data_IF_436985484972
#
_entry.id   IF_436985484972
#
_cell.length_a   1.000
_cell.length_b   1.000
_cell.length_c   1.000
_cell.angle_alpha   90.00
_cell.angle_beta   90.00
_cell.angle_gamma   90.00
#
_symmetry.space_group_name_H-M   'P 1'
#
loop_
_entity.id
_entity.type
_entity.pdbx_description
1 polymer ?
#
# COMPACT_ATOMS: atom_id res chain seq x y z
N UNK A 1 -11.11 -12.00 -17.89
CA UNK A 1 -10.01 -12.71 -18.42
C UNK A 1 -8.63 -12.45 -17.08
N UNK A 2 -7.89 -13.12 -17.27
CA UNK A 2 -6.53 -12.79 -16.22
C UNK A 2 -5.93 -11.47 -16.73
N UNK A 3 -5.35 -10.51 -15.94
CA UNK A 3 -4.47 -9.63 -16.26
C UNK A 3 -3.08 -10.27 -16.27
N UNK A 4 -2.66 -10.18 -17.44
CA UNK A 4 -0.91 -10.66 -17.61
C UNK A 4 -0.39 -9.48 -16.52
N UNK A 5 0.70 -9.92 -15.14
CA UNK A 5 1.57 -9.08 -14.82
C UNK A 5 2.43 -8.25 -15.60
N UNK A 6 2.83 -7.05 -15.12
CA UNK A 6 4.13 -6.52 -15.92
C UNK A 6 5.35 -7.42 -15.07
N UNK A 7 5.82 -8.28 -16.21
CA UNK A 7 6.90 -8.97 -15.43
C UNK A 7 8.42 -7.48 -15.15
N UNK A 8 9.20 -8.10 -14.30
CA UNK A 8 10.53 -6.99 -13.88
C UNK A 8 11.96 -7.75 -13.36
N UNK A 9 12.31 -7.48 -13.73
CA UNK A 9 13.93 -8.31 -13.39
C UNK A 9 14.72 -7.57 -12.46
N UNK A 10 14.72 -8.37 -11.23
CA UNK A 10 15.65 -7.89 -10.04
C UNK A 10 17.25 -8.56 -10.83
N UNK A 11 17.80 -7.61 -11.19
CA UNK A 11 19.46 -7.87 -10.95
C UNK A 11 20.01 -9.49 -9.89
N UNK A 12 20.85 -10.22 -10.08
CA UNK A 12 21.26 -11.33 -9.46
C UNK A 12 21.76 -10.82 -8.40
N UNK A 13 22.85 -9.53 -8.62
CA UNK A 13 23.23 -9.03 -7.48
C UNK A 13 23.18 -8.15 -6.88
N UNK A 14 21.68 -7.91 -6.85
CA UNK A 14 20.37 -7.05 -5.87
C UNK A 14 20.03 -7.99 -5.03
N UNK A 15 20.56 -7.67 -3.86
CA UNK A 15 19.95 -8.58 -2.07
C UNK A 15 18.37 -7.87 -1.64
N UNK A 16 18.03 -6.74 -2.29
CA UNK A 16 17.18 -5.85 -1.40
C UNK A 16 16.36 -5.15 -2.41
N UNK A 17 14.74 -5.05 -2.19
CA UNK A 17 13.92 -4.25 -2.22
C UNK A 17 13.51 -3.51 -1.33
N UNK A 18 12.47 -2.60 -1.53
CA UNK A 18 11.95 -2.12 -0.35
C UNK A 18 10.30 -1.83 -0.95
N UNK A 19 9.22 -1.73 -0.79
CA UNK A 19 7.76 -2.04 -0.74
C UNK A 19 6.95 -0.71 -0.44
N UNK A 20 6.27 -0.16 -0.52
CA UNK A 20 5.10 0.67 0.14
C UNK A 20 3.65 0.84 -0.30
N UNK A 21 2.78 1.14 0.59
CA UNK A 21 1.21 0.81 -0.36
C UNK A 21 0.48 2.31 0.30
N UNK A 22 -0.33 2.74 -0.76
CA UNK A 22 -0.98 3.97 -0.12
C UNK A 22 -0.48 4.73 0.84
N UNK A 23 -0.08 5.61 -0.13
CA UNK A 23 0.35 7.01 0.06
C UNK A 23 -0.35 7.90 0.32
N UNK A 24 -1.82 7.85 0.32
CA UNK A 24 -2.56 8.81 0.05
C UNK A 24 -2.53 10.04 0.31
N UNK A 25 -1.36 10.96 -0.43
CA UNK A 25 -0.87 12.32 -0.55
C UNK A 25 -0.31 12.99 0.52
N UNK A 26 -0.01 11.93 1.18
CA UNK A 26 0.78 11.99 2.78
C UNK A 26 2.47 11.94 2.55
N UNK A 27 2.85 13.29 1.81
CA UNK A 27 3.83 13.70 1.22
C UNK A 27 5.14 13.28 2.51
N UNK A 28 4.90 14.01 4.06
CA UNK A 28 5.51 13.63 5.30
C UNK A 28 5.94 12.31 5.15
N UNK A 29 5.10 10.83 4.75
CA UNK A 29 5.72 9.66 5.04
C UNK A 29 6.39 9.11 4.20
N UNK A 30 5.98 9.94 2.61
CA UNK A 30 6.78 9.35 1.55
C UNK A 30 8.23 9.75 1.11
N UNK A 31 8.21 11.22 1.72
CA UNK A 31 9.54 11.79 2.18
C UNK A 31 10.67 10.94 3.10
N UNK A 32 10.06 10.88 4.25
CA UNK A 32 10.60 9.92 5.37
C UNK A 32 10.59 8.36 4.92
N UNK A 33 9.87 7.82 3.84
CA UNK A 33 9.59 6.46 3.26
C UNK A 33 11.53 6.63 2.29
N UNK A 34 11.73 7.55 1.63
CA UNK A 34 12.79 7.46 0.69
C UNK A 34 14.19 8.01 1.31
N UNK A 35 14.06 8.80 2.58
CA UNK A 35 15.55 8.97 3.84
C UNK A 35 15.66 7.52 4.03
N UNK A 36 14.88 6.77 4.57
CA UNK A 36 14.90 5.45 5.53
C UNK A 36 15.11 4.14 4.25
N UNK A 37 15.15 4.10 2.81
CA UNK A 37 15.43 3.57 1.81
C UNK A 37 16.32 3.94 0.42
N UNK A 38 17.25 5.26 1.19
CA UNK A 38 18.24 5.74 0.09
C UNK A 38 19.12 4.71 -0.28
N UNK A 39 19.44 3.66 0.23
CA UNK A 39 20.13 2.61 -0.03
C UNK A 39 19.76 1.67 -0.82
N UNK A 40 18.44 1.59 -1.26
CA UNK A 40 17.40 0.42 -1.86
C UNK A 40 17.31 0.77 -3.20
N UNK A 41 18.28 0.63 -4.03
CA UNK A 41 17.64 0.96 -5.43
C UNK A 41 16.35 0.31 -6.39
N UNK A 42 16.32 -0.70 -5.99
CA UNK A 42 14.24 -0.62 -6.27
C UNK A 42 13.18 -0.82 -5.37
N UNK A 43 12.40 0.60 -5.68
CA UNK A 43 11.53 0.90 -4.83
C UNK A 43 9.98 0.44 -5.51
N UNK A 44 9.17 -0.31 -4.61
CA UNK A 44 8.00 -0.21 -5.44
C UNK A 44 6.54 0.64 -4.23
N UNK A 45 5.78 0.85 -4.95
CA UNK A 45 4.55 1.56 -4.69
C UNK A 45 3.47 0.84 -5.10
N UNK A 46 2.45 0.10 -4.21
CA UNK A 46 1.32 -1.10 -4.31
C UNK A 46 0.46 -0.41 -4.59
N UNK A 47 0.07 1.02 -5.33
CA UNK A 47 -1.10 1.59 -4.91
C UNK A 47 -1.73 2.94 -4.25
N UNK A 48 -2.59 3.42 -4.64
CA UNK A 48 -3.54 4.29 -4.08
C UNK A 48 -2.12 5.50 -3.54
N UNK A 49 -1.91 6.15 -4.64
CA UNK A 49 -0.98 7.29 -4.08
C UNK A 49 -1.34 8.38 -3.78
N UNK A 50 -2.72 8.63 -4.29
CA UNK A 50 -3.47 9.54 -3.96
C UNK A 50 -4.97 9.11 -2.66
N UNK A 51 -5.62 10.30 -2.48
CA UNK A 51 -6.43 10.06 -1.35
C UNK A 51 -6.49 11.02 0.09
N UNK A 52 -7.26 10.56 0.63
CA UNK A 52 -7.07 11.19 1.89
C UNK A 52 -6.20 12.36 2.56
N UNK A 53 -4.63 12.52 2.22
CA UNK A 53 -3.89 12.90 2.18
C UNK A 53 -4.31 14.19 1.22
N UNK A 54 -3.44 15.81 1.85
CA UNK A 54 -3.67 17.39 0.52
C UNK A 54 -2.59 16.88 -0.43
N UNK A 55 -2.47 18.00 -0.98
CA UNK A 55 -1.72 17.99 -2.29
C UNK A 55 -1.01 16.48 -2.74
N UNK A 56 -2.30 15.74 -3.52
CA UNK A 56 -1.68 15.10 -4.29
C UNK A 56 -1.56 14.57 -5.28
N UNK A 57 -0.70 16.04 -6.19
CA UNK A 57 0.17 16.40 -7.25
C UNK A 57 2.01 16.06 -6.73
N UNK A 58 1.49 16.69 -5.17
CA UNK A 58 3.58 16.66 -4.79
C UNK A 58 3.75 15.14 -4.69
N UNK A 59 2.82 14.18 -4.02
CA UNK A 59 3.16 12.74 -3.69
C UNK A 59 3.48 12.23 -4.89
N UNK A 60 2.84 12.59 -6.21
CA UNK A 60 2.33 11.97 -7.50
C UNK A 60 3.90 12.51 -8.17
N UNK A 61 4.85 13.24 -8.00
CA UNK A 61 5.64 14.19 -8.38
C UNK A 61 6.97 13.12 -7.71
N UNK A 62 6.71 13.30 -6.16
CA UNK A 62 7.86 12.70 -5.14
C UNK A 62 8.28 11.37 -5.55
N UNK A 63 6.98 10.52 -6.38
CA UNK A 63 6.95 9.21 -6.30
C UNK A 63 7.57 9.06 -8.24
N UNK A 64 7.69 9.81 -8.84
CA UNK A 64 8.16 9.48 -10.69
C UNK A 64 9.25 10.38 -10.07
N UNK A 65 9.66 11.16 -9.47
CA UNK A 65 11.31 11.90 -9.90
C UNK A 65 12.15 10.52 -9.05
N UNK A 66 11.90 10.31 -8.03
CA UNK A 66 12.37 8.97 -7.31
C UNK A 66 12.52 7.95 -8.09
N UNK A 67 11.87 8.00 -9.13
CA UNK A 67 12.13 6.17 -10.16
C UNK A 67 11.51 4.93 -9.33
N UNK A 68 10.20 5.37 -8.39
CA UNK A 68 9.37 4.51 -7.91
C UNK A 68 8.54 3.68 -8.90
N UNK A 69 8.74 2.58 -8.59
CA UNK A 69 7.93 1.28 -9.59
C UNK A 69 6.37 1.25 -9.27
N UNK A 70 5.43 2.04 -9.43
CA UNK A 70 4.34 1.63 -8.95
C UNK A 70 3.20 0.71 -10.07
N UNK A 71 2.46 0.18 -9.31
CA UNK A 71 1.24 -0.09 -9.58
C UNK A 71 0.10 0.63 -9.23
N UNK A 72 -1.04 -0.02 -9.84
CA UNK A 72 -2.20 0.75 -9.85
C UNK A 72 -3.14 0.41 -9.03
N UNK A 73 -3.05 1.22 -7.57
CA UNK A 73 -4.21 0.99 -6.81
C UNK A 73 -6.07 1.80 -7.44
N UNK A 74 -6.95 1.19 -6.58
CA UNK A 74 -8.53 1.19 -6.97
C UNK A 74 -8.94 2.94 -6.95
N UNK A 75 -8.00 3.72 -6.19
CA UNK A 75 -8.05 5.50 -6.13
C UNK A 75 -7.19 5.80 -7.84
N UNK A 76 -6.23 5.01 -8.24
CA UNK A 76 -5.08 5.55 -9.26
C UNK A 76 -6.06 5.12 -10.68
N UNK A 77 -7.33 4.17 -10.85
CA UNK A 77 -7.47 3.89 -11.46
C UNK A 77 -8.98 4.94 -11.84
N UNK A 78 -9.64 4.93 -10.34
CA UNK A 78 -10.77 5.63 -10.50
C UNK A 78 -10.15 7.13 -11.17
N UNK A 79 -9.06 7.70 -10.50
CA UNK A 79 -8.86 9.27 -10.56
C UNK A 79 -8.19 9.10 -11.93
N UNK A 80 -7.27 8.14 -12.49
CA UNK A 80 -7.35 8.43 -13.58
C UNK A 80 -8.37 8.36 -14.28
N UNK A 81 -8.92 7.59 -14.52
CA UNK A 81 -10.50 7.51 -15.33
C UNK A 81 -11.27 8.07 -15.52
N UNK A 82 -11.22 9.23 -14.31
CA UNK A 82 -12.17 10.39 -13.98
C UNK A 82 -13.74 9.61 -13.86
N UNK A 83 -13.58 8.39 -12.97
CA UNK A 83 -14.86 7.73 -12.41
C UNK A 83 -15.54 9.05 -11.36
N UNK A 84 -16.56 8.26 -10.84
CA UNK A 84 -17.75 8.92 -9.84
C UNK A 84 -17.09 8.93 -8.05
N UNK A 85 -16.33 8.09 -7.98
CA UNK A 85 -15.75 7.40 -6.58
C UNK A 85 -14.80 6.67 -6.86
N UNK A 86 -14.33 6.32 -5.41
CA UNK A 86 -12.84 5.91 -5.38
C UNK A 86 -12.95 4.22 -5.77
N UNK A 87 -13.85 3.52 -5.92
CA UNK A 87 -14.06 2.36 -6.05
C UNK A 87 -13.61 1.24 -4.89
N UNK A 88 -13.60 2.09 -3.52
CA UNK A 88 -12.79 1.07 -2.27
C UNK A 88 -13.78 -0.05 -1.83
N UNK A 89 -14.58 0.14 -2.11
CA UNK A 89 -15.44 -1.41 -1.66
C UNK A 89 -16.02 -1.33 -0.32
N UNK A 90 -15.89 0.27 0.11
CA UNK A 90 -16.70 0.63 1.74
C UNK A 90 -18.01 0.18 1.25
N UNK A 91 -19.14 -0.41 2.19
CA UNK A 91 -20.35 -1.28 2.32
C UNK A 91 -21.47 -0.04 3.46
N UNK A 92 -20.41 0.51 4.51
CA UNK A 92 -20.93 1.35 5.32
C UNK A 92 -21.08 2.55 4.81
N UNK A 93 -22.43 3.63 5.33
CA UNK A 93 -22.51 4.56 4.38
C UNK A 93 -21.94 5.93 5.07
N UNK A 94 -21.30 5.80 6.08
CA UNK A 94 -20.73 6.56 6.95
C UNK A 94 -18.81 6.74 6.34
N UNK A 95 -18.40 5.39 6.22
CA UNK A 95 -17.24 5.37 4.93
C UNK A 95 -17.79 5.77 3.91
N UNK A 96 -18.29 5.43 3.22
CA UNK A 96 -18.53 5.90 1.86
C UNK A 96 -18.64 7.46 1.45
N UNK A 97 -19.21 7.82 2.89
CA UNK A 97 -18.91 9.62 2.88
C UNK A 97 -17.60 9.98 3.07
N UNK A 98 -17.15 9.71 3.78
CA UNK A 98 -15.78 10.05 3.95
C UNK A 98 -14.66 9.71 2.49
N UNK A 99 -14.99 8.22 1.78
CA UNK A 99 -14.15 8.04 1.34
C UNK A 99 -14.88 9.13 -0.39
N UNK A 100 -15.63 9.06 -0.68
CA UNK A 100 -16.28 10.39 -1.45
C UNK A 100 -16.03 11.99 -1.39
N UNK A 101 -15.46 12.09 0.17
CA UNK A 101 -14.38 13.66 0.24
C UNK A 101 -13.72 13.40 -0.14
N UNK A 102 -13.06 12.75 0.30
CA UNK A 102 -11.69 11.92 -0.49
C UNK A 102 -11.20 11.96 -2.07
N UNK A 103 -12.21 11.56 -2.26
CA UNK A 103 -11.99 11.27 -4.23
C UNK A 103 -12.13 12.48 -4.46
N UNK A 104 -13.34 13.33 -4.13
CA UNK A 104 -13.80 14.79 -4.78
C UNK A 104 -12.31 16.01 -4.68
N UNK A 105 -12.01 15.87 -3.62
CA UNK A 105 -10.63 16.27 -3.45
C UNK A 105 -9.62 16.17 -4.07
N UNK A 106 -9.17 15.08 -4.22
CA UNK A 106 -7.92 14.46 -4.61
C UNK A 106 -8.21 14.29 -6.35
N UNK A 107 -9.24 13.75 -7.05
CA UNK A 107 -9.51 14.43 -8.44
C UNK A 107 -9.61 15.45 -8.80
N UNK A 108 -10.20 16.57 -7.99
CA UNK A 108 -10.03 17.86 -8.27
C UNK A 108 -9.08 18.77 -8.23
N UNK A 109 -7.75 17.79 -7.26
CA UNK A 109 -6.84 18.28 -7.33
C UNK A 109 -5.77 17.80 -8.04
N UNK A 110 -5.83 16.61 -8.64
CA UNK A 110 -4.66 16.00 -9.46
C UNK A 110 -4.57 17.12 -11.07
N UNK A 111 -3.42 16.84 -11.57
CA UNK A 111 -3.23 17.34 -12.52
C UNK A 111 -3.40 16.16 -13.38
N UNK A 112 -4.00 16.77 -14.64
CA UNK A 112 -4.18 16.08 -16.51
C UNK A 112 -3.52 15.13 -16.52
N UNK A 113 -2.11 15.20 -16.00
CA UNK A 113 -1.18 14.89 -16.86
C UNK A 113 -0.27 13.67 -15.52
N UNK A 114 -1.07 14.12 -14.43
CA UNK A 114 -0.97 13.28 -13.48
C UNK A 114 -1.95 11.93 -13.71
N UNK A 115 -3.33 12.62 -13.77
CA UNK A 115 -4.22 11.47 -14.10
C UNK A 115 -3.83 10.17 -14.97
N UNK A 116 -3.43 11.37 -16.71
CA UNK A 116 -3.16 10.30 -17.75
C UNK A 116 -1.98 9.10 -17.00
N UNK A 117 -1.07 9.74 -16.64
CA UNK A 117 0.02 8.59 -15.98
C UNK A 117 -0.70 7.64 -14.99
N UNK A 118 -1.26 7.94 -13.93
CA UNK A 118 -2.22 6.54 -13.05
C UNK A 118 -2.66 5.58 -14.69
N UNK A 119 -3.61 6.05 -15.24
CA UNK A 119 -3.54 5.63 -16.24
C UNK A 119 -3.07 3.82 -16.89
N UNK A 120 -1.95 4.68 -16.68
CA UNK A 120 -0.79 3.83 -17.04
C UNK A 120 -0.15 2.34 -16.70
N UNK A 121 -0.49 2.50 -14.83
CA UNK A 121 0.09 1.83 -13.99
C UNK A 121 -0.60 0.55 -14.42
N UNK A 122 0.63 -0.51 -14.42
CA UNK A 122 -0.04 -1.93 -14.58
C UNK A 122 -0.43 -2.81 -13.08
N UNK A 123 -1.39 -3.33 -13.42
CA UNK A 123 -2.62 -3.72 -12.29
C UNK A 123 -1.88 -4.90 -11.41
N UNK A 124 -0.88 -5.27 -12.17
CA UNK A 124 0.07 -6.64 -11.22
C UNK A 124 1.49 -6.32 -12.07
N UNK A 125 2.23 -6.65 -10.95
CA UNK A 125 3.73 -6.52 -11.32
C UNK A 125 4.14 -8.05 -10.90
N UNK A 126 5.05 -8.87 -11.71
CA UNK A 126 5.49 -10.36 -11.04
C UNK A 126 7.25 -9.53 -11.25
N UNK A 127 7.77 -9.75 -10.42
CA UNK A 127 9.45 -9.84 -9.56
C UNK A 127 9.79 -11.11 -9.91
N UNK A 128 10.92 -11.12 -10.91
CA UNK A 128 11.75 -12.36 -11.15
C UNK A 128 13.03 -12.31 -10.04
N UNK A 129 13.99 -12.68 -9.63
CA UNK A 129 14.65 -12.92 -9.37
C UNK A 129 15.40 -14.47 -9.16
N UNK A 130 16.51 -14.58 -10.37
CA UNK A 130 17.11 -15.88 -10.40
C UNK A 130 15.76 -17.02 -10.40
N UNK A 131 15.50 -18.06 -10.08
CA UNK A 131 14.74 -19.00 -9.86
C UNK A 131 13.26 -18.57 -9.32
N UNK A 132 13.28 -17.81 -8.11
CA UNK A 132 12.10 -16.90 -7.91
C UNK A 132 11.20 -15.98 -8.17
N UNK A 133 9.98 -16.13 -8.26
CA UNK A 133 8.78 -15.04 -8.31
C UNK A 133 8.18 -14.48 -7.69
N UNK A 134 7.89 -13.24 -7.63
CA UNK A 134 7.27 -12.31 -6.65
C UNK A 134 6.04 -11.99 -7.13
N UNK A 135 4.88 -11.93 -6.48
CA UNK A 135 3.69 -11.25 -7.07
C UNK A 135 3.34 -10.00 -6.16
N UNK A 136 3.36 -8.51 -6.66
CA UNK A 136 2.98 -7.43 -6.50
C UNK A 136 1.44 -6.74 -6.78
N UNK A 137 0.24 -6.59 -6.11
CA UNK A 137 -0.97 -6.16 -6.27
C UNK A 137 -1.29 -5.41 -5.36
N UNK A 138 -2.26 -4.86 -5.54
CA UNK A 138 -3.26 -3.81 -4.53
C UNK A 138 -4.00 -4.49 -3.82
N UNK A 139 -4.96 -4.72 -3.90
CA UNK A 139 -6.02 -5.65 -2.83
C UNK A 139 -5.59 -7.00 -2.86
N UNK A 140 -6.04 -7.83 -3.91
CA UNK A 140 -5.63 -9.26 -4.51
C UNK A 140 -5.72 -9.29 -6.03
N UNK A 141 -4.76 -10.36 -6.47
CA UNK A 141 -4.40 -10.35 -7.45
C UNK A 141 -5.83 -10.29 -8.80
N UNK A 142 -7.05 -10.79 -8.15
CA UNK A 142 -7.93 -11.47 -8.77
C UNK A 142 -8.97 -9.78 -8.81
N UNK A 143 -8.86 -9.44 -7.36
CA UNK A 143 -9.87 -7.94 -7.24
C UNK A 143 -8.97 -6.83 -6.98
N UNK A 144 -8.90 -5.62 -7.17
CA UNK A 144 -8.67 -4.59 -6.63
C UNK A 144 -8.46 -4.23 -5.61
N UNK A 145 -9.76 -4.29 -4.77
CA UNK A 145 -10.53 -3.45 -3.72
C UNK A 145 -10.81 -4.88 -3.06
N UNK A 146 -10.23 -6.11 -3.21
CA UNK A 146 -10.84 -7.06 -2.37
C UNK A 146 -9.57 -6.60 -0.57
N UNK A 147 -10.44 -6.48 -0.19
CA UNK A 147 -9.93 -6.25 1.63
C UNK A 147 -9.70 -8.08 2.02
N UNK A 148 -8.18 -7.68 2.21
CA UNK A 148 -7.33 -9.08 2.87
C UNK A 148 -7.03 -8.96 3.65
N UNK A 149 -7.76 -9.02 4.50
CA UNK A 149 -7.19 -9.14 6.77
C UNK A 149 -7.27 -11.22 7.08
N UNK A 150 -5.89 -10.41 8.27
CA UNK A 150 -5.47 -11.30 8.62
C UNK A 150 -6.31 -12.53 9.38
N UNK A 151 -7.04 -11.93 10.34
CA UNK A 151 -7.90 -12.39 11.03
C UNK A 151 -8.94 -13.06 10.02
N UNK A 152 -9.23 -13.28 8.70
CA UNK A 152 -10.54 -13.88 8.22
C UNK A 152 -10.06 -13.85 6.95
N UNK A 153 -8.60 -14.50 6.42
CA UNK A 153 -8.29 -15.16 5.42
C UNK A 153 -7.59 -16.22 5.84
N UNK A 154 -8.36 -17.29 5.00
CA UNK A 154 -7.42 -19.11 5.13
C UNK A 154 -6.45 -18.80 4.29
N UNK A 155 -5.38 -19.68 5.25
CA UNK A 155 -3.65 -20.14 4.35
C UNK A 155 -3.99 -20.85 2.96
N UNK A 156 -5.04 -21.62 2.97
CA UNK A 156 -5.07 -22.47 1.74
C UNK A 156 -5.75 -21.72 0.59
N UNK A 157 -6.73 -20.55 0.98
CA UNK A 157 -6.73 -19.42 -0.11
C UNK A 157 -5.64 -19.16 -0.66
N UNK A 158 -4.76 -18.45 0.27
CA UNK A 158 -3.17 -17.63 0.16
C UNK A 158 -2.26 -18.78 -0.80
N UNK A 159 -2.26 -20.18 -0.17
CA UNK A 159 -1.66 -21.12 -1.01
C UNK A 159 -2.06 -21.62 -2.58
N UNK A 160 -3.61 -21.21 -2.74
CA UNK A 160 -4.43 -21.50 -4.05
C UNK A 160 -3.52 -20.32 -4.76
N UNK A 161 -3.55 -19.01 -4.37
CA UNK A 161 -3.23 -17.40 -5.11
C UNK A 161 -1.44 -18.22 -5.74
N UNK A 162 -0.40 -18.65 -4.78
CA UNK A 162 0.73 -19.32 -5.10
C UNK A 162 1.01 -19.64 -6.32
N UNK A 163 -0.17 -20.64 -5.70
CA UNK A 163 -0.12 -21.86 -7.10
C UNK A 163 -0.48 -21.50 -8.61
N UNK A 164 -1.47 -20.41 -8.34
CA UNK A 164 -2.10 -20.14 -9.67
C UNK A 164 -1.58 -18.89 -10.54
N UNK A 165 -0.75 -17.89 -9.60
CA UNK A 165 0.21 -17.14 -10.00
C UNK A 165 1.75 -18.15 -10.40
N UNK A 166 2.08 -18.77 -10.20
CA UNK A 166 3.27 -19.78 -10.21
C UNK A 166 4.26 -19.08 -9.45
N UNK A 167 4.30 -18.21 -7.91
CA UNK A 167 4.86 -17.47 -7.32
C UNK A 167 5.23 -17.56 -6.10
N UNK A 168 6.10 -17.07 -5.23
CA UNK A 168 6.93 -17.46 -4.27
C UNK A 168 6.52 -16.99 -3.21
N UNK A 169 6.00 -15.68 -3.77
CA UNK A 169 5.46 -14.75 -2.37
C UNK A 169 4.17 -13.52 -3.33
N UNK A 170 3.44 -13.26 -2.22
CA UNK A 170 2.59 -12.07 -2.36
C UNK A 170 2.51 -11.18 -1.94
N UNK A 171 2.97 -9.46 -2.26
CA UNK A 171 2.81 -8.29 -1.86
C UNK A 171 1.35 -7.36 -2.16
N UNK A 172 0.75 -7.51 -0.61
CA UNK A 172 -0.32 -6.64 -1.13
C UNK A 172 -0.51 -5.53 -0.23
N UNK A 173 -1.33 -4.29 -0.26
CA UNK A 173 -1.47 -3.52 0.12
C UNK A 173 -3.37 -3.28 0.85
N UNK A 174 -3.76 -2.27 0.57
CA UNK A 174 -5.41 -1.81 0.79
C UNK A 174 -5.85 -1.65 2.06
N UNK A 175 -5.52 -2.30 2.71
CA UNK A 175 -6.69 -2.96 4.16
C UNK A 175 -6.06 -2.04 5.05
N UNK A 176 -4.85 -1.48 4.84
CA UNK A 176 -3.65 -0.51 5.35
C UNK A 176 -3.26 -1.02 6.35
N UNK A 177 -3.48 -2.54 6.98
CA UNK A 177 -3.16 -2.99 8.24
C UNK A 177 -1.74 -3.93 7.67
N UNK A 178 -1.15 -4.06 8.28
CA UNK A 178 0.52 -4.78 7.92
C UNK A 178 0.18 -5.65 8.52
N UNK A 179 0.42 -7.02 8.03
CA UNK A 179 0.42 -8.62 8.74
C UNK A 179 0.90 -9.45 7.18
N UNK A 180 1.91 -10.54 8.42
CA UNK A 180 2.73 -11.66 6.59
C UNK A 180 2.65 -12.81 7.73
N UNK A 181 2.18 -13.15 6.74
CA UNK A 181 1.70 -14.99 7.03
C UNK A 181 2.69 -15.94 5.99
N UNK A 182 3.24 -16.77 6.63
CA UNK A 182 4.00 -18.05 5.58
C UNK A 182 3.16 -19.59 5.71
N UNK A 183 2.88 -20.20 4.65
CA UNK A 183 2.19 -21.03 4.03
C UNK A 183 2.63 -21.94 3.64
N UNK A 184 2.97 -23.47 3.12
CA UNK A 184 3.06 -24.32 2.50
C UNK A 184 3.22 -23.54 1.43
N UNK A 185 4.68 -23.35 0.55
CA UNK A 185 4.83 -22.37 -0.72
C UNK A 185 4.94 -21.29 -0.45
N UNK A 186 4.82 -20.66 -0.60
CA UNK A 186 5.63 -18.95 0.11
C UNK A 186 4.95 -17.87 1.23
N UNK A 187 4.43 -16.84 0.81
CA UNK A 187 4.45 -16.26 1.99
C UNK A 187 3.37 -14.88 1.04
N UNK A 188 2.14 -14.82 2.13
CA UNK A 188 1.83 -13.25 1.85
C UNK A 188 1.99 -12.29 2.44
N UNK A 189 2.25 -11.01 2.38
CA UNK A 189 2.90 -10.08 3.11
C UNK A 189 1.86 -8.21 2.52
N UNK A 190 1.05 -8.28 3.75
CA UNK A 190 0.65 -7.13 2.82
C UNK A 190 1.36 -5.92 4.10
N UNK A 191 1.74 -5.10 3.58
CA UNK A 191 2.88 -3.82 3.47
C UNK A 191 2.44 -2.53 4.38
N UNK A 192 0.91 -2.74 4.95
CA UNK A 192 0.17 -2.07 5.14
C UNK A 192 0.17 -0.33 4.14
N UNK A 193 0.20 0.65 4.88
CA UNK A 193 0.10 1.71 4.00
C UNK A 193 0.55 3.09 4.56
N UNK A 194 1.67 3.92 4.04
CA UNK A 194 2.27 5.13 4.31
C UNK A 194 1.19 6.33 4.53
N UNK A 195 0.15 6.55 3.89
CA UNK A 195 -0.86 7.67 4.12
C UNK A 195 -1.42 7.80 5.31
N UNK A 196 -1.52 6.58 6.18
CA UNK A 196 -2.67 6.48 7.46
C UNK A 196 -1.74 5.58 8.38
N UNK A 197 -1.63 6.03 9.92
CA UNK A 197 -1.27 4.74 10.87
C UNK A 197 -2.07 3.27 10.61
N UNK A 198 -1.56 2.08 11.37
CA UNK A 198 -2.20 0.83 11.38
C UNK A 198 -3.47 0.77 12.63
N UNK A 199 -4.12 1.95 12.83
CA UNK A 199 -4.91 1.77 14.00
C UNK A 199 -4.13 0.70 15.42
N UNK A 200 -3.42 1.63 16.34
CA UNK A 200 -2.51 0.86 16.47
C UNK A 200 -2.29 2.09 18.27
N UNK A 201 -2.82 3.70 17.64
CA UNK A 201 -2.60 4.61 18.62
C UNK A 201 -1.15 4.95 18.71
N UNK A 202 -0.11 4.66 17.57
CA UNK A 202 0.99 5.43 17.35
C UNK A 202 0.55 6.39 15.99
N UNK A 203 1.26 7.29 16.15
CA UNK A 203 1.61 8.16 14.78
C UNK A 203 2.41 7.51 13.66
N UNK A 204 2.53 6.54 13.56
CA UNK A 204 3.92 5.94 12.83
C UNK A 204 3.33 4.90 11.75
N UNK A 205 3.62 4.51 10.62
CA UNK A 205 3.39 3.65 9.42
C UNK A 205 3.95 2.86 9.18
N UNK A 206 4.14 2.34 7.94
CA UNK A 206 5.29 0.99 7.47
C UNK A 206 5.08 0.60 6.12
N UNK A 207 5.79 0.25 6.17
CA UNK A 207 6.61 -0.46 4.77
C UNK A 207 7.39 -1.94 4.86
N UNK A 208 7.75 -2.77 3.62
CA UNK A 208 8.01 -3.80 3.84
C UNK A 208 9.57 -3.80 2.66
N UNK A 209 10.46 -4.41 3.21
CA UNK A 209 11.33 -5.10 2.72
C UNK A 209 11.47 -6.62 2.45
N UNK A 210 12.01 -7.03 0.93
CA UNK A 210 12.16 -8.18 0.98
C UNK A 210 13.91 -7.98 0.42
N UNK A 211 14.72 -9.26 2.14
CA UNK A 211 15.81 -9.67 1.19
C UNK A 211 15.87 -10.73 0.58
N UNK A 212 16.52 -10.48 -0.77
CA UNK A 212 16.82 -11.90 -1.15
C UNK A 212 18.36 -12.43 -1.10
N UNK A 213 18.40 -13.85 -0.43
CA UNK A 213 19.38 -14.41 -0.20
C UNK A 213 20.09 -15.32 -1.12
N UNK A 214 21.62 -15.42 -1.31
CA UNK A 214 22.17 -16.03 -2.39
C UNK A 214 21.85 -17.74 -1.66
N UNK A 215 21.85 -17.83 -0.14
CA UNK A 215 22.38 -18.96 0.62
C UNK A 215 20.76 -19.85 1.48
N UNK A 216 19.71 -19.08 0.84
CA UNK A 216 18.25 -19.53 1.37
C UNK A 216 17.75 -19.41 0.22
N UNK A 217 16.81 -20.18 -0.62
CA UNK A 217 16.13 -20.64 -1.72
C UNK A 217 14.83 -19.79 -1.06
N UNK A 218 14.31 -19.44 -0.07
CA UNK A 218 13.05 -18.71 0.37
C UNK A 218 13.01 -17.20 0.55
N UNK A 219 12.77 -16.39 -0.02
CA UNK A 219 12.56 -14.68 0.40
C UNK A 219 12.23 -14.52 1.72
N UNK A 220 12.82 -13.41 2.51
CA UNK A 220 12.11 -13.57 4.03
C UNK A 220 11.62 -11.82 3.75
N UNK A 221 10.00 -11.62 3.49
CA UNK A 221 9.72 -10.49 3.86
C UNK A 221 10.08 -9.69 5.11
N UNK A 222 10.02 -8.34 5.46
CA UNK A 222 9.93 -8.07 6.77
C UNK A 222 8.79 -6.32 6.89
N UNK A 223 8.19 -6.38 7.59
CA UNK A 223 7.44 -5.28 8.06
C UNK A 223 7.91 -4.38 8.80
N UNK A 224 8.30 -3.20 8.32
CA UNK A 224 9.31 -2.01 9.50
C UNK A 224 8.37 -0.60 9.38
N UNK A 225 8.13 -0.26 10.78
CA UNK A 225 7.43 0.72 11.12
C UNK A 225 8.37 1.92 10.49
N UNK A 226 7.53 3.23 9.95
CA UNK A 226 8.64 4.05 9.99
C UNK A 226 7.96 4.94 10.46
N UNK A 227 8.85 6.05 11.40
CA UNK A 227 8.72 7.35 11.70
C UNK A 227 8.63 8.27 10.95
N UNK A 228 7.60 9.48 11.22
CA UNK A 228 7.57 10.46 10.13
C UNK A 228 6.98 11.83 11.26
N UNK A 229 7.14 12.72 10.63
CA UNK A 229 6.21 14.10 11.22
C UNK A 229 4.83 14.65 10.93
N UNK A 230 4.00 13.98 11.49
CA UNK A 230 2.54 14.53 10.65
C UNK A 230 2.36 15.60 10.53
N UNK A 231 3.03 16.55 11.57
CA UNK A 231 2.66 17.62 11.45
C UNK A 231 1.98 18.85 10.38
N UNK A 232 3.17 19.09 9.30
CA UNK A 232 3.07 19.43 8.00
C UNK A 232 2.38 18.98 7.25
N UNK A 233 2.10 17.79 6.98
CA UNK A 233 0.70 17.02 6.50
C UNK A 233 -0.39 17.45 7.03
N UNK A 234 -0.91 17.66 7.87
CA UNK A 234 -1.81 18.30 8.89
C UNK A 234 -2.04 19.40 9.40
N UNK A 235 -1.07 20.29 8.88
CA UNK A 235 -1.08 21.75 8.23
C UNK A 235 -1.81 21.91 6.92
N UNK A 236 -1.50 21.29 6.19
CA UNK A 236 -1.81 21.22 4.48
C UNK A 236 -3.44 20.35 4.64
N UNK A 237 -3.10 20.51 4.75
CA UNK A 237 -4.97 19.81 5.14
C UNK A 237 -5.88 20.70 5.59
N UNK A 238 -5.56 21.08 6.91
CA UNK A 238 -6.33 22.03 7.02
C UNK A 238 -6.45 23.10 6.58
N UNK A 239 -5.45 24.11 5.38
CA UNK A 239 -5.37 24.44 4.76
C UNK A 239 -6.11 24.05 3.35
N UNK A 240 -6.24 22.56 2.91
CA UNK A 240 -7.12 22.62 2.05
C UNK A 240 -8.48 21.83 2.41
N UNK A 241 -8.65 22.32 3.67
CA UNK A 241 -10.52 22.20 3.93
C UNK A 241 -10.56 20.59 4.03
N UNK A 242 -9.70 19.41 4.51
CA UNK A 242 -10.01 18.23 4.87
C UNK A 242 -10.49 18.60 5.91
N UNK A 243 -11.22 17.62 5.91
CA UNK A 243 -11.85 16.63 6.84
C UNK A 243 -10.83 16.73 8.66
N UNK A 244 -11.21 17.13 9.97
CA UNK A 244 -10.67 17.06 11.38
C UNK A 244 -10.03 15.60 11.25
N UNK A 245 -11.12 14.50 10.56
CA UNK A 245 -11.44 13.13 11.03
C UNK A 245 -9.74 12.84 10.73
N UNK A 246 -9.65 12.84 9.05
CA UNK A 246 -8.67 12.76 8.36
C UNK A 246 -7.27 13.20 9.13
N UNK A 247 -6.99 14.36 9.84
CA UNK A 247 -6.09 15.01 10.63
C UNK A 247 -5.53 14.08 11.84
N UNK A 248 -7.23 13.50 12.77
CA UNK A 248 -6.87 12.93 13.69
C UNK A 248 -6.30 11.78 13.77
N UNK A 249 -6.99 10.82 12.72
CA UNK A 249 -6.01 9.87 11.91
C UNK A 249 -4.33 9.93 12.64
N UNK A 250 -3.87 11.01 11.57
CA UNK A 250 -2.39 10.74 11.35
C UNK A 250 -2.12 10.72 13.07
N UNK A 251 -2.70 11.96 13.78
CA UNK A 251 -1.69 12.45 15.33
C UNK A 251 -2.07 11.46 15.94
N UNK A 252 -3.34 10.68 16.43
CA UNK A 252 -3.35 9.90 17.01
C UNK A 252 -3.01 8.18 17.18
N UNK A 253 -3.06 7.89 15.67
CA UNK A 253 -2.97 6.45 15.18
C UNK A 253 -4.09 5.96 15.43
N UNK A 254 -4.89 5.96 15.27
CA UNK A 254 -6.32 5.94 15.38
C UNK A 254 -7.24 5.71 14.64
N UNK A 255 -7.75 5.29 13.58
CA UNK A 255 -8.74 5.51 12.73
C UNK A 255 -9.92 6.17 13.58
N UNK A 256 -10.57 6.92 12.50
CA UNK A 256 -11.53 8.06 13.05
C UNK A 256 -12.70 7.71 11.99
N UNK A 257 -12.27 7.61 11.02
CA UNK A 257 -13.10 7.12 9.23
C UNK A 257 -12.76 5.83 8.82
N UNK A 258 -13.37 5.90 7.67
CA UNK A 258 -13.42 4.25 7.37
C UNK A 258 -12.59 2.99 8.26
N UNK A 259 -13.31 3.03 9.40
CA UNK A 259 -13.14 1.96 10.36
C UNK A 259 -14.01 0.69 10.72
N UNK A 260 -15.18 0.95 9.86
CA UNK A 260 -16.13 0.43 9.72
C UNK A 260 -16.15 -0.91 8.88
N UNK A 261 -15.09 -0.56 8.70
CA UNK A 261 -14.85 -1.70 7.27
C UNK A 261 -13.67 -3.31 7.92
N UNK A 262 -13.33 -2.44 9.04
CA UNK A 262 -12.29 -3.46 9.90
C UNK A 262 -13.36 -4.49 10.37
N UNK A 263 -12.74 -5.66 10.41
CA UNK A 263 -13.11 -7.03 10.70
C UNK A 263 -13.03 -7.02 12.49
N UNK A 264 -13.51 -7.71 13.51
CA UNK A 264 -13.48 -7.52 14.77
C UNK A 264 -12.37 -7.43 15.51
N UNK A 265 -11.26 -8.49 15.17
CA UNK A 265 -10.14 -8.21 15.75
C UNK A 265 -9.13 -7.27 15.32
N UNK A 266 -9.67 -6.64 14.15
CA UNK A 266 -8.70 -5.46 13.45
C UNK A 266 -9.25 -4.41 14.01
N UNK A 267 -10.84 -4.09 14.33
CA UNK A 267 -11.18 -2.81 15.69
C UNK A 267 -10.72 -2.28 16.58
N UNK A 268 -9.36 -3.67 17.45
CA UNK A 268 -9.17 -3.40 18.32
C UNK A 268 -7.60 -2.96 18.17
N UNK A 269 -7.30 -1.50 19.22
CA UNK A 269 -5.74 -0.70 18.54
C UNK A 269 -5.25 -1.61 19.51
N UNK A 270 -4.01 -2.41 18.32
CA UNK A 270 -3.39 -3.48 19.39
C UNK A 270 -1.90 -2.83 18.48
N UNK A 271 -0.93 -2.92 19.20
CA UNK A 271 0.71 -2.57 18.88
C UNK A 271 0.96 -3.76 18.11
N UNK A 272 1.35 -3.06 17.10
CA UNK A 272 2.08 -4.07 15.95
C UNK A 272 3.83 -4.06 15.76
N UNK A 273 4.67 -4.57 16.05
CA UNK A 273 5.91 -4.75 16.53
C UNK A 273 6.48 -5.07 14.57
N UNK A 274 7.88 -4.58 14.62
CA UNK A 274 8.57 -5.44 13.43
C UNK A 274 7.96 -6.59 13.14
N UNK A 275 7.26 -6.88 11.93
CA UNK A 275 6.83 -8.32 11.08
C UNK A 275 7.77 -8.82 10.70
N UNK A 276 8.85 -10.02 11.50
CA UNK A 276 9.78 -10.39 10.45
C UNK A 276 8.75 -12.06 10.67
N UNK A 277 8.41 -12.65 8.96
CA UNK A 277 8.32 -13.93 9.03
C UNK A 277 9.22 -14.87 9.92
N UNK A 278 8.91 -15.30 11.01
CA UNK A 278 9.55 -16.57 11.31
C UNK A 278 9.44 -17.92 10.14
N UNK A 279 10.35 -18.95 10.55
CA UNK A 279 10.53 -19.88 9.56
C UNK A 279 10.28 -21.14 10.76
#
# INVERSE_FOLDING_TARGET
MTVEPLDVEIPAGESRIALCGGPYSNFGSVEAFFAETAAVPYRFCLGDIGGFGPLPNRTLELLRDAEVICLQGNYDHAIGHGERDCGCGYTDPRDQRFAQISYDYTYTHTAVEHRQWLRTLPRLIRLRWRDSAILLCHGSPDQVNKFVWESTTDDDWIAACLERYQVDGIFATHTGIPWVRQVPGGFWCNVGVLGRPAHEGRPHVYFAELEFSIKSAVPVPRILPLGYNPKPVVVAMAEAGLPQEFQDSLLSGVWTTCAEVLPEAERVAKPRQALVSML
#
